data_IF_787206128555
#
_entry.id   IF_787206128555
#
_cell.length_a   1.000
_cell.length_b   1.000
_cell.length_c   1.000
_cell.angle_alpha   90.00
_cell.angle_beta   90.00
_cell.angle_gamma   90.00
#
_symmetry.space_group_name_H-M   'P 1'
#
loop_
_entity.id
_entity.type
_entity.pdbx_description
1 polymer ?
#
# COMPACT_ATOMS: atom_id res chain seq x y z
N UNK A 1 13.64 -28.20 19.65
CA UNK A 1 14.29 -28.78 17.95
C UNK A 1 15.01 -27.73 17.67
N UNK A 2 16.13 -27.65 16.63
CA UNK A 2 17.01 -26.74 16.47
C UNK A 2 16.06 -25.94 14.82
N UNK A 3 16.11 -24.70 14.94
CA UNK A 3 15.37 -24.05 13.69
C UNK A 3 15.92 -24.16 12.31
N UNK A 4 14.99 -24.73 11.57
CA UNK A 4 15.67 -25.17 10.29
C UNK A 4 15.38 -23.69 9.40
N UNK A 5 16.04 -22.78 8.85
CA UNK A 5 16.81 -22.44 8.01
C UNK A 5 16.04 -22.78 6.35
N UNK A 6 15.84 -21.89 5.67
CA UNK A 6 15.01 -22.10 4.29
C UNK A 6 16.20 -21.68 3.24
N UNK A 7 16.58 -22.42 2.39
CA UNK A 7 17.36 -21.60 0.83
C UNK A 7 16.36 -21.32 0.09
N UNK A 8 16.79 -19.70 -0.11
CA UNK A 8 16.10 -19.29 -1.22
C UNK A 8 15.98 -19.85 -2.78
N UNK A 9 14.68 -19.76 -3.31
CA UNK A 9 14.96 -19.94 -4.72
C UNK A 9 14.38 -18.90 -5.72
N UNK A 10 14.87 -18.38 -6.64
CA UNK A 10 14.15 -17.11 -7.25
C UNK A 10 13.38 -17.78 -7.83
N UNK A 11 12.08 -17.12 -8.03
CA UNK A 11 10.41 -17.43 -8.34
C UNK A 11 10.77 -16.71 -10.46
N UNK A 12 10.08 -17.63 -11.12
CA UNK A 12 10.04 -17.40 -12.14
C UNK A 12 8.72 -16.33 -12.97
N UNK A 13 7.67 -16.89 -11.71
CA UNK A 13 6.50 -16.29 -12.20
C UNK A 13 6.12 -15.17 -11.80
N UNK A 14 6.05 -13.65 -13.03
CA UNK A 14 6.30 -12.05 -12.74
C UNK A 14 5.06 -11.97 -11.66
N UNK A 15 4.08 -12.84 -11.35
CA UNK A 15 2.98 -12.31 -10.06
C UNK A 15 3.88 -12.58 -8.64
N UNK A 16 4.89 -13.10 -8.57
CA UNK A 16 5.51 -13.14 -7.39
C UNK A 16 6.08 -11.90 -6.71
N UNK A 17 6.48 -10.89 -8.03
CA UNK A 17 6.88 -9.48 -7.91
C UNK A 17 5.96 -8.44 -7.89
N UNK A 18 6.84 -7.06 -7.47
CA UNK A 18 5.81 -5.84 -7.25
C UNK A 18 6.78 -5.22 -7.94
N UNK A 19 5.66 -4.52 -8.83
CA UNK A 19 5.75 -3.40 -9.97
C UNK A 19 5.57 -2.54 -9.62
N UNK A 20 6.53 -1.38 -9.83
CA UNK A 20 6.05 0.13 -9.85
C UNK A 20 6.06 0.70 -11.16
N UNK A 21 5.30 0.79 -11.68
CA UNK A 21 5.29 1.73 -13.36
C UNK A 21 5.45 3.31 -13.21
N UNK A 22 6.63 4.30 -13.58
CA UNK A 22 6.26 5.61 -13.37
C UNK A 22 6.59 5.98 -14.42
N UNK A 23 5.74 6.94 -14.68
CA UNK A 23 5.90 8.16 -15.96
C UNK A 23 4.65 9.02 -16.21
N UNK A 24 5.25 10.00 -17.00
CA UNK A 24 4.47 11.30 -17.37
C UNK A 24 2.89 10.75 -17.64
N UNK A 25 1.49 11.71 -17.74
CA UNK A 25 0.31 11.72 -18.01
C UNK A 25 0.37 11.17 -19.14
N UNK A 26 -0.74 10.01 -19.72
CA UNK A 26 -0.97 9.70 -21.06
C UNK A 26 0.55 9.25 -22.13
N UNK A 27 1.43 8.95 -21.00
CA UNK A 27 2.65 7.94 -22.07
C UNK A 27 2.58 6.41 -22.16
N UNK A 28 1.16 5.86 -21.89
CA UNK A 28 0.58 4.76 -21.91
C UNK A 28 0.73 3.51 -21.08
N UNK A 29 1.20 3.79 -19.75
CA UNK A 29 0.93 3.14 -18.24
C UNK A 29 -0.02 2.21 -18.24
N UNK A 30 -1.06 2.69 -18.26
CA UNK A 30 -2.62 2.11 -18.33
C UNK A 30 -2.42 1.16 -19.26
N UNK A 31 -2.43 1.33 -20.99
CA UNK A 31 -2.18 0.71 -21.95
C UNK A 31 -1.39 -0.52 -21.67
N UNK A 32 -0.39 -0.28 -21.15
CA UNK A 32 0.84 -1.04 -21.09
C UNK A 32 0.20 -2.05 -19.73
N UNK A 33 -0.61 -1.92 -19.00
CA UNK A 33 -1.39 -2.89 -17.60
C UNK A 33 -2.15 -3.63 -19.09
N UNK A 34 -2.81 -3.56 -19.45
CA UNK A 34 -3.81 -4.48 -20.55
C UNK A 34 -3.23 -5.15 -21.52
N UNK A 35 -2.39 -4.75 -22.14
CA UNK A 35 -0.84 -5.36 -22.89
C UNK A 35 -0.17 -6.42 -22.54
N UNK A 36 0.25 -6.32 -20.71
CA UNK A 36 1.01 -6.76 -20.33
C UNK A 36 0.02 -8.15 -19.65
N UNK A 37 -1.33 -8.20 -19.25
CA UNK A 37 -1.92 -8.60 -19.18
C UNK A 37 -2.44 -9.87 -20.23
N UNK A 38 -2.82 -9.16 -20.89
CA UNK A 38 -2.69 -10.10 -22.79
C UNK A 38 -1.10 -10.93 -23.12
N UNK A 39 -0.43 -10.17 -22.95
CA UNK A 39 0.72 -10.81 -23.00
C UNK A 39 1.50 -12.34 -22.22
N UNK A 40 0.59 -12.01 -21.02
CA UNK A 40 1.09 -12.90 -19.89
C UNK A 40 -0.13 -14.52 -19.89
N UNK A 41 -1.42 -14.14 -20.30
CA UNK A 41 -2.43 -14.91 -20.03
C UNK A 41 -3.53 -14.92 -21.15
N UNK A 42 -3.35 -14.44 -22.12
CA UNK A 42 -4.00 -14.04 -23.33
C UNK A 42 -5.65 -13.85 -23.32
N UNK A 43 -5.57 -12.91 -21.75
CA UNK A 43 -7.01 -13.16 -21.64
C UNK A 43 -6.96 -11.79 -20.08
N UNK A 44 -8.12 -10.81 -20.61
CA UNK A 44 -7.91 -9.84 -19.58
C UNK A 44 -8.85 -9.71 -18.52
N UNK A 45 -9.83 -11.24 -18.17
CA UNK A 45 -10.39 -11.40 -16.66
C UNK A 45 -8.76 -11.96 -15.99
N UNK A 46 -7.54 -12.01 -16.44
CA UNK A 46 -6.45 -12.19 -14.93
C UNK A 46 -5.64 -11.11 -14.99
N UNK A 47 -6.38 -9.84 -14.75
CA UNK A 47 -6.43 -8.23 -14.47
C UNK A 47 -7.59 -7.67 -13.77
N UNK A 48 -7.18 -7.19 -12.93
CA UNK A 48 -8.21 -5.84 -12.37
C UNK A 48 -7.24 -4.51 -12.21
N UNK A 49 -8.09 -3.64 -12.94
CA UNK A 49 -7.29 -2.73 -13.01
C UNK A 49 -8.54 -1.30 -11.81
N UNK A 50 -7.96 -1.01 -10.61
CA UNK A 50 -8.42 -0.43 -9.81
C UNK A 50 -8.02 1.58 -10.20
N UNK A 51 -8.72 1.93 -10.60
CA UNK A 51 -9.15 3.70 -10.76
C UNK A 51 -9.38 4.10 -9.94
N UNK A 52 -8.33 4.56 -9.22
CA UNK A 52 -7.85 5.54 -7.58
C UNK A 52 -8.52 6.97 -7.97
N UNK A 53 -9.76 7.50 -7.07
CA UNK A 53 -9.82 8.96 -7.17
C UNK A 53 -10.43 9.13 -8.04
N UNK A 54 -9.87 10.17 -8.91
CA UNK A 54 -10.33 11.09 -10.26
C UNK A 54 -9.95 10.62 -11.48
N UNK A 55 -8.94 9.69 -11.67
CA UNK A 55 -8.55 8.78 -12.83
C UNK A 55 -9.49 8.18 -14.00
N UNK A 56 -9.08 8.47 -15.39
CA UNK A 56 -10.27 7.99 -16.05
C UNK A 56 -9.71 7.60 -17.51
N UNK A 57 -8.70 6.38 -16.56
CA UNK A 57 -7.91 6.03 -17.90
C UNK A 57 -8.28 5.48 -18.64
N UNK A 58 -9.38 4.27 -17.86
CA UNK A 58 -10.19 3.14 -18.73
C UNK A 58 -10.80 3.50 -19.92
N UNK A 59 -11.30 4.62 -19.83
CA UNK A 59 -12.23 4.97 -21.12
C UNK A 59 -12.05 5.09 -22.80
N UNK A 60 -10.50 5.01 -22.11
CA UNK A 60 -10.00 4.91 -24.19
C UNK A 60 -9.11 3.51 -24.38
N UNK A 61 -9.54 1.94 -22.94
CA UNK A 61 -8.54 1.01 -23.23
C UNK A 61 -10.06 -0.19 -23.23
N UNK A 62 -9.96 -1.09 -24.62
CA UNK A 62 -11.07 -1.42 -24.87
C UNK A 62 -10.62 -2.59 -24.13
N UNK A 63 -11.77 -3.25 -23.88
CA UNK A 63 -11.66 -5.09 -23.14
C UNK A 63 -11.26 -4.75 -21.63
N UNK A 64 -10.32 -3.90 -20.93
CA UNK A 64 -9.89 -4.03 -19.59
C UNK A 64 -11.00 -4.36 -18.36
N UNK A 65 -10.79 -4.92 -17.76
CA UNK A 65 -11.67 -5.48 -16.29
C UNK A 65 -10.58 -3.85 -15.28
N UNK A 66 -11.81 -3.49 -14.87
CA UNK A 66 -11.73 -2.67 -13.79
C UNK A 66 -12.94 -2.38 -13.44
N UNK A 67 -12.49 -1.13 -11.56
CA UNK A 67 -13.33 -0.83 -10.53
C UNK A 67 -12.89 0.64 -10.44
N UNK A 68 -14.16 1.27 -10.18
CA UNK A 68 -13.65 2.36 -9.57
C UNK A 68 -13.80 2.80 -8.14
N UNK A 69 -12.14 3.55 -7.20
CA UNK A 69 -12.42 3.51 -6.21
C UNK A 69 -12.20 4.84 -5.76
N UNK A 70 -13.24 5.61 -5.27
CA UNK A 70 -13.28 6.80 -5.16
C UNK A 70 -13.25 7.36 -3.56
N UNK A 71 -12.75 6.21 -2.53
CA UNK A 71 -12.54 6.75 -1.46
C UNK A 71 -11.79 5.42 -0.84
N UNK A 72 -11.40 5.40 0.57
CA UNK A 72 -10.88 4.28 1.20
C UNK A 72 -11.78 2.87 1.22
N UNK A 73 -12.70 3.43 1.73
CA UNK A 73 -13.89 2.70 2.18
C UNK A 73 -14.21 1.71 1.41
N UNK A 74 -14.32 2.13 -0.37
CA UNK A 74 -14.71 1.64 -1.38
C UNK A 74 -13.35 0.38 -1.63
N UNK A 75 -12.35 1.16 -1.43
CA UNK A 75 -11.39 0.21 -1.80
C UNK A 75 -11.16 -0.91 -0.77
N UNK A 76 -11.16 -0.66 0.39
CA UNK A 76 -11.29 -1.94 1.44
C UNK A 76 -12.24 -2.61 1.05
N UNK A 77 -14.09 -2.54 0.99
CA UNK A 77 -14.25 -3.34 0.52
C UNK A 77 -14.38 -4.02 -0.88
N UNK A 78 -13.41 -3.75 -1.40
CA UNK A 78 -13.10 -4.52 -3.11
C UNK A 78 -11.44 -5.36 -2.95
N UNK A 79 -11.14 -4.92 -1.82
CA UNK A 79 -9.82 -6.30 -1.22
C UNK A 79 -10.34 -7.39 -0.38
N UNK A 80 -11.23 -6.99 0.48
CA UNK A 80 -11.92 -7.88 1.18
C UNK A 80 -12.93 -8.79 0.36
N UNK A 81 -13.92 -8.24 -0.65
CA UNK A 81 -14.02 -8.97 -2.17
C UNK A 81 -13.49 -9.74 -2.73
N UNK A 82 -12.11 -9.04 -2.96
CA UNK A 82 -11.31 -10.22 -3.70
C UNK A 82 -10.71 -11.25 -3.33
N UNK A 83 -10.71 -10.69 -1.71
CA UNK A 83 -9.74 -12.36 -0.86
C UNK A 83 -11.03 -13.36 -0.80
N UNK A 84 -12.15 -12.41 -0.52
CA UNK A 84 -13.31 -13.90 0.12
C UNK A 84 -13.75 -14.32 -0.85
N UNK A 85 -13.85 -14.10 -2.03
CA UNK A 85 -14.11 -14.32 -3.59
C UNK A 85 -13.23 -14.70 -4.21
N UNK A 86 -12.12 -14.96 -3.72
CA UNK A 86 -10.71 -15.01 -5.24
C UNK A 86 -11.03 -16.50 -5.39
N UNK A 87 -11.80 -17.70 -5.00
CA UNK A 87 -12.21 -18.69 -5.65
C UNK A 87 -13.05 -18.72 -6.98
N UNK A 88 -13.90 -17.45 -7.19
CA UNK A 88 -15.10 -17.18 -7.84
C UNK A 88 -14.56 -15.89 -9.29
N UNK A 89 -13.40 -15.41 -8.73
CA UNK A 89 -12.69 -14.30 -10.23
C UNK A 89 -10.96 -15.45 -10.38
N UNK A 90 -10.97 -14.90 -11.19
CA UNK A 90 -9.66 -15.18 -12.43
C UNK A 90 -8.31 -14.12 -12.19
N UNK A 91 -8.39 -13.32 -11.48
CA UNK A 91 -7.95 -12.35 -11.20
C UNK A 91 -6.25 -12.94 -10.51
N UNK A 92 -5.21 -12.57 -11.49
CA UNK A 92 -3.77 -12.58 -11.61
C UNK A 92 -3.24 -11.36 -10.84
N UNK A 93 -3.45 -10.23 -11.40
CA UNK A 93 -2.78 -9.12 -10.86
C UNK A 93 -3.67 -7.99 -10.87
N UNK A 94 -3.52 -6.89 -9.99
CA UNK A 94 -4.31 -5.97 -9.55
C UNK A 94 -2.97 -4.71 -9.69
N UNK A 95 -3.75 -3.93 -10.55
CA UNK A 95 -3.15 -2.26 -10.47
C UNK A 95 -3.57 -1.41 -10.28
N UNK A 96 -2.86 -0.56 -9.80
CA UNK A 96 -3.11 0.57 -8.37
C UNK A 96 -3.25 1.99 -9.56
N UNK A 97 -4.17 2.56 -10.07
CA UNK A 97 -4.20 3.51 -11.12
C UNK A 97 -5.01 4.65 -10.72
N UNK A 98 -3.99 5.88 -10.05
CA UNK A 98 -2.98 6.06 -10.10
C UNK A 98 -2.34 5.91 -8.19
N UNK A 99 -1.05 5.40 -7.87
CA UNK A 99 -0.81 5.64 -6.34
C UNK A 99 -0.41 7.30 -5.95
N UNK A 100 -0.55 8.38 -6.61
CA UNK A 100 -0.43 9.34 -6.35
C UNK A 100 -2.32 9.80 -5.96
N UNK A 101 -3.11 9.10 -6.82
CA UNK A 101 -4.08 8.85 -5.87
C UNK A 101 -4.44 8.77 -4.52
N UNK A 102 -3.82 7.23 -4.60
CA UNK A 102 -4.19 6.15 -3.39
C UNK A 102 -3.77 7.46 -2.18
N UNK A 103 -2.65 7.40 -2.41
CA UNK A 103 -1.87 8.73 -1.14
C UNK A 103 -2.88 9.40 -0.46
N UNK A 104 -3.62 10.46 -1.87
CA UNK A 104 -5.02 11.28 -1.34
C UNK A 104 -6.03 10.53 -0.56
N UNK A 105 -6.46 9.24 -1.41
CA UNK A 105 -7.96 8.68 -0.63
C UNK A 105 -7.24 8.44 1.01
N UNK A 106 -6.09 7.55 1.19
CA UNK A 106 -5.36 7.06 2.60
C UNK A 106 -5.15 8.55 3.48
N UNK A 107 -4.69 9.68 2.45
CA UNK A 107 -4.86 10.97 3.72
C UNK A 107 -6.31 11.49 4.15
N UNK A 108 -7.11 11.24 3.22
CA UNK A 108 -8.77 11.66 3.90
C UNK A 108 -9.46 10.53 5.19
N UNK A 109 -8.86 9.58 4.39
CA UNK A 109 -9.30 8.42 5.45
C UNK A 109 -8.66 8.47 7.52
N UNK A 110 -7.04 9.07 6.81
CA UNK A 110 -6.06 9.34 7.99
C UNK A 110 -7.20 10.38 8.90
N UNK A 111 -7.19 11.73 8.33
CA UNK A 111 -8.05 12.69 8.61
C UNK A 111 -9.48 12.14 9.20
N UNK A 112 -10.43 11.39 8.53
CA UNK A 112 -11.46 11.04 8.96
C UNK A 112 -11.43 9.71 10.36
N UNK A 113 -10.16 9.13 10.33
CA UNK A 113 -10.09 8.83 11.91
C UNK A 113 -9.73 8.88 12.79
N UNK A 114 -8.67 10.28 12.79
CA UNK A 114 -8.52 11.31 13.82
C UNK A 114 -9.87 12.01 14.11
N UNK A 115 -10.55 12.51 13.26
CA UNK A 115 -11.72 12.88 14.17
C UNK A 115 -12.78 12.27 14.17
N UNK A 116 -12.38 10.45 13.94
CA UNK A 116 -13.91 9.55 15.15
C UNK A 116 -13.07 9.60 16.02
N UNK A 117 -11.62 10.35 16.60
CA UNK A 117 -11.08 9.69 18.04
C UNK A 117 -11.08 10.72 18.74
N UNK A 118 -10.89 12.08 17.96
CA UNK A 118 -10.49 13.38 19.06
C UNK A 118 -11.86 14.38 18.69
N UNK A 119 -13.19 13.78 18.13
CA UNK A 119 -14.31 15.11 17.62
C UNK A 119 -13.81 16.18 17.00
N UNK A 120 -12.84 16.03 16.76
CA UNK A 120 -11.97 17.53 15.94
C UNK A 120 -11.75 17.23 14.63
N UNK A 121 -11.84 18.54 13.93
CA UNK A 121 -11.26 18.67 12.49
C UNK A 121 -10.01 18.97 12.30
N UNK A 122 -8.90 18.28 11.95
CA UNK A 122 -7.18 18.46 11.97
C UNK A 122 -6.72 18.47 10.43
N UNK A 123 -6.20 18.89 9.98
CA UNK A 123 -5.34 18.79 8.30
C UNK A 123 -4.83 17.54 9.21
N UNK A 124 -3.92 16.93 7.68
CA UNK A 124 -3.53 15.69 7.75
C UNK A 124 -2.20 15.65 8.33
N UNK A 125 -1.31 17.03 8.69
CA UNK A 125 -0.01 17.04 8.97
C UNK A 125 -0.49 16.89 10.66
N UNK A 126 -1.02 17.62 11.03
CA UNK A 126 -1.89 17.69 12.80
C UNK A 126 -3.01 16.44 13.49
N UNK A 127 -2.68 15.51 12.16
CA UNK A 127 -3.61 14.35 13.04
C UNK A 127 -2.95 13.61 14.25
N UNK A 128 -3.48 12.33 14.90
CA UNK A 128 -3.30 12.17 16.27
C UNK A 128 -1.87 12.80 16.72
N UNK A 129 -1.80 13.93 17.03
CA UNK A 129 -1.04 14.63 17.45
C UNK A 129 0.55 15.36 16.92
N UNK A 130 0.06 15.24 15.41
CA UNK A 130 1.56 15.33 14.43
C UNK A 130 2.52 14.79 14.78
N UNK A 131 3.27 15.35 14.57
CA UNK A 131 5.38 14.48 14.71
C UNK A 131 5.46 13.26 13.87
N UNK A 132 4.65 12.90 12.55
CA UNK A 132 5.02 12.06 11.96
C UNK A 132 3.89 11.12 12.10
N UNK A 133 3.25 10.78 13.32
CA UNK A 133 2.04 10.01 13.07
C UNK A 133 0.80 9.99 12.26
N UNK A 134 0.65 10.75 11.57
CA UNK A 134 -0.36 10.73 10.55
C UNK A 134 -0.06 10.07 9.21
N UNK A 135 1.23 10.18 9.06
CA UNK A 135 2.25 9.69 7.75
C UNK A 135 2.46 7.90 8.30
N UNK A 136 2.75 7.56 9.65
CA UNK A 136 2.65 6.18 10.02
C UNK A 136 1.91 5.51 9.82
N UNK A 137 0.35 6.04 10.08
CA UNK A 137 -0.65 5.74 9.93
C UNK A 137 -1.00 5.61 8.70
N UNK A 138 -0.75 6.15 7.91
CA UNK A 138 -1.05 6.22 5.99
C UNK A 138 -0.17 5.18 5.97
N UNK A 139 0.64 5.22 6.37
CA UNK A 139 1.97 3.99 5.76
C UNK A 139 1.50 2.55 6.29
N UNK A 140 0.85 2.23 7.50
CA UNK A 140 0.02 1.12 7.60
C UNK A 140 -1.32 0.83 7.19
N UNK A 141 -1.77 1.45 6.91
CA UNK A 141 -3.11 1.38 5.96
C UNK A 141 -3.08 1.31 4.85
N UNK A 142 -1.80 1.70 4.09
CA UNK A 142 -1.42 1.34 2.80
C UNK A 142 -0.52 -0.23 2.72
N UNK A 143 0.54 -0.42 3.82
CA UNK A 143 1.01 -1.70 3.69
C UNK A 143 -0.24 -2.90 4.41
N UNK A 144 -1.15 -2.35 5.13
CA UNK A 144 -2.15 -3.90 5.32
C UNK A 144 -3.21 -4.01 4.09
N UNK A 145 -3.25 -3.11 3.04
CA UNK A 145 -3.89 -3.82 1.89
C UNK A 145 -3.09 -4.36 1.18
N UNK A 146 -1.73 -3.92 0.66
CA UNK A 146 -0.90 -4.12 -0.16
C UNK A 146 -0.25 -5.62 0.81
N UNK A 147 -0.09 -5.82 1.90
CA UNK A 147 0.11 -7.07 2.36
C UNK A 147 -0.78 -8.34 2.26
N UNK A 148 -2.00 -8.02 2.34
CA UNK A 148 -3.34 -8.95 2.47
C UNK A 148 -3.63 -9.20 0.85
N UNK A 149 -3.35 -8.59 -0.11
CA UNK A 149 -3.18 -8.51 -1.27
C UNK A 149 -2.33 -9.95 -2.07
N UNK A 150 -0.91 -9.54 -1.68
CA UNK A 150 0.36 -9.68 -1.84
C UNK A 150 -0.09 -11.31 -1.08
N UNK A 151 -0.38 -11.67 0.12
CA UNK A 151 -0.39 -12.78 0.46
C UNK A 151 -2.14 -13.92 0.19
N UNK A 152 -2.90 -13.14 -0.45
CA UNK A 152 -3.82 -13.72 -1.27
C UNK A 152 -3.52 -14.21 -2.80
N UNK A 153 -1.84 -14.10 -2.72
CA UNK A 153 -1.48 -14.27 -4.22
C UNK A 153 -1.71 -13.77 -5.37
N UNK A 154 -2.08 -12.49 -5.31
CA UNK A 154 -2.26 -11.53 -6.43
C UNK A 154 -1.20 -10.99 -6.29
N UNK A 155 -0.42 -10.77 -8.42
CA UNK A 155 0.80 -9.69 -8.38
C UNK A 155 0.43 -8.29 -8.67
N UNK A 156 1.21 -7.37 -8.12
CA UNK A 156 0.71 -6.02 -7.74
C UNK A 156 1.38 -4.89 -8.70
N UNK A 157 0.74 -4.43 -9.36
CA UNK A 157 1.66 -2.87 -10.18
C UNK A 157 0.43 -2.10 -9.94
N UNK A 158 1.88 -1.31 -9.32
CA UNK A 158 1.42 0.19 -9.22
C UNK A 158 2.09 1.26 -9.87
N UNK A 159 0.86 1.79 -10.66
CA UNK A 159 0.77 2.86 -11.85
C UNK A 159 1.22 4.43 -10.70
N UNK A 160 2.32 5.31 -11.10
CA UNK A 160 2.15 6.78 -10.40
C UNK A 160 2.72 7.34 -11.75
N UNK A 161 2.19 9.12 -11.70
CA UNK A 161 3.06 9.95 -12.48
C UNK A 161 4.50 10.34 -11.51
N UNK A 162 5.17 11.08 -12.16
CA UNK A 162 6.76 12.01 -12.28
C UNK A 162 6.48 12.98 -12.86
N UNK A 163 7.67 13.53 -12.43
CA UNK A 163 7.88 14.77 -12.35
C UNK A 163 9.32 14.85 -12.44
N UNK A 164 9.99 16.72 -13.25
CA UNK A 164 11.35 16.79 -12.92
C UNK A 164 11.86 17.16 -11.60
N UNK A 165 13.15 16.77 -11.35
CA UNK A 165 13.38 17.64 -10.03
C UNK A 165 14.98 17.92 -10.12
N UNK A 166 15.22 19.57 -9.70
CA UNK A 166 16.55 19.85 -9.72
C UNK A 166 17.56 19.14 -8.53
N UNK A 167 18.29 18.61 -9.05
CA UNK A 167 19.42 17.67 -7.86
C UNK A 167 20.39 18.90 -8.02
N UNK A 168 21.14 19.54 -6.44
CA UNK A 168 22.13 20.16 -6.34
C UNK A 168 23.44 19.15 -5.65
N UNK A 169 24.31 18.96 -6.31
CA UNK A 169 25.35 18.62 -6.18
C UNK A 169 26.47 19.19 -5.22
N UNK A 170 27.22 18.43 -4.06
CA UNK A 170 28.02 19.46 -3.25
C UNK A 170 29.04 20.45 -4.40
N UNK A 171 29.69 19.75 -5.16
CA UNK A 171 30.49 20.35 -6.47
C UNK A 171 29.58 22.25 -6.34
N UNK A 172 28.53 22.37 -6.20
CA UNK A 172 28.29 23.17 -6.63
C UNK A 172 27.02 23.26 -7.99
N UNK A 173 27.51 21.51 -8.88
CA UNK A 173 26.82 21.79 -9.98
C UNK A 173 25.05 21.46 -9.92
N UNK A 174 24.29 21.48 -10.92
CA UNK A 174 23.01 20.82 -11.20
C UNK A 174 22.46 20.60 -11.95
N UNK A 175 21.01 19.15 -11.84
CA UNK A 175 20.98 19.13 -12.60
C UNK A 175 19.40 18.61 -12.94
N UNK A 176 18.65 18.18 -13.92
CA UNK A 176 16.79 17.49 -13.59
C UNK A 176 17.29 16.25 -13.60
N UNK A 177 16.75 15.69 -12.84
CA UNK A 177 16.14 14.24 -12.91
C UNK A 177 14.95 14.07 -12.47
N UNK A 178 14.36 13.31 -13.53
CA UNK A 178 13.36 12.84 -13.67
C UNK A 178 13.29 11.92 -12.65
N UNK A 179 12.09 11.79 -11.82
CA UNK A 179 11.29 11.00 -10.86
C UNK A 179 10.34 10.85 -10.60
N UNK A 180 9.75 9.97 -9.39
CA UNK A 180 8.21 9.82 -8.88
C UNK A 180 7.81 11.85 -8.61
N UNK A 181 6.31 11.60 -9.18
CA UNK A 181 5.56 13.14 -8.78
C UNK A 181 5.52 13.09 -7.03
N UNK A 182 5.39 11.66 -6.50
CA UNK A 182 5.45 12.13 -4.84
C UNK A 182 6.42 12.55 -4.20
N UNK A 183 6.12 13.00 -3.05
CA UNK A 183 7.07 13.17 -2.03
C UNK A 183 7.99 12.35 -1.74
N UNK A 184 9.45 12.05 -1.27
CA UNK A 184 10.23 11.17 -1.19
C UNK A 184 10.06 10.04 -0.12
N UNK A 185 8.96 10.58 0.97
CA UNK A 185 8.54 9.86 1.90
C UNK A 185 7.49 8.49 1.40
N UNK A 186 6.46 9.37 0.54
CA UNK A 186 5.24 8.49 0.30
C UNK A 186 6.01 7.95 -0.77
N UNK A 187 6.74 8.13 -1.68
CA UNK A 187 7.31 7.52 -2.63
C UNK A 187 7.54 6.37 -2.06
N UNK A 188 8.57 5.83 -1.10
CA UNK A 188 9.12 5.45 -0.30
C UNK A 188 8.35 4.36 -0.02
N UNK A 189 6.88 4.42 0.22
CA UNK A 189 6.32 3.38 0.17
C UNK A 189 5.66 2.31 -0.61
N UNK A 190 6.31 2.52 -2.01
CA UNK A 190 5.79 1.94 -2.77
C UNK A 190 7.40 1.12 -3.55
N UNK A 191 8.48 2.71 -4.05
CA UNK A 191 9.65 2.39 -4.15
C UNK A 191 10.33 1.09 -3.57
N UNK A 192 10.56 1.30 -2.16
CA UNK A 192 11.42 0.09 -1.14
C UNK A 192 10.80 -0.87 -1.50
N UNK A 193 9.40 -1.71 -1.73
CA UNK A 193 9.24 -2.70 -1.67
C UNK A 193 8.88 -3.43 -2.92
N UNK A 194 8.67 -2.42 -4.24
CA UNK A 194 9.24 -2.93 -5.32
C UNK A 194 10.12 -3.60 -5.70
N UNK A 195 10.07 -4.73 -6.55
CA UNK A 195 11.20 -5.49 -6.97
C UNK A 195 11.37 -4.44 -8.28
N UNK A 196 10.54 -4.22 -8.62
CA UNK A 196 11.09 -3.15 -10.51
C UNK A 196 10.23 -2.29 -10.31
N UNK A 197 11.33 -1.25 -9.92
CA UNK A 197 10.84 0.44 -10.23
C UNK A 197 11.31 0.69 -11.81
N UNK A 198 10.23 0.68 -12.46
CA UNK A 198 10.71 1.07 -13.91
C UNK A 198 10.02 2.89 -14.40
N UNK A 199 10.52 3.08 -14.94
CA UNK A 199 10.50 4.87 -15.62
C UNK A 199 10.38 4.59 -17.17
N UNK A 200 9.30 5.17 -17.07
CA UNK A 200 8.78 5.52 -18.86
C UNK A 200 9.24 6.79 -18.69
N UNK A 201 9.49 7.28 -20.20
CA UNK A 201 10.47 8.60 -20.61
C UNK A 201 10.59 8.14 -22.14
N UNK A 202 9.62 9.65 -22.74
CA UNK A 202 10.00 9.71 -24.09
C UNK A 202 11.17 11.08 -24.31
N UNK A 203 12.07 10.29 -25.35
CA UNK A 203 13.03 11.22 -25.79
C UNK A 203 12.62 11.86 -27.28
N UNK A 204 13.07 12.99 -27.04
CA UNK A 204 13.04 13.68 -28.86
C UNK A 204 14.52 13.79 -29.40
N UNK A 205 14.22 13.26 -30.76
CA UNK A 205 15.50 13.38 -31.72
C UNK A 205 15.28 14.86 -32.03
N UNK A 206 16.25 16.18 -32.01
CA UNK A 206 16.30 17.28 -32.63
C UNK A 206 16.98 17.45 -33.28
N UNK A 207 16.70 17.34 -34.97
CA UNK A 207 17.81 18.22 -35.79
C UNK A 207 17.45 19.28 -36.21
N UNK A 208 18.37 20.28 -35.98
CA UNK A 208 18.36 21.47 -36.32
C UNK A 208 16.98 22.47 -35.29
N UNK A 209 17.27 22.23 -34.86
CA UNK A 209 16.02 23.00 -33.90
C UNK A 209 14.56 22.26 -33.96
N UNK A 210 13.99 21.11 -34.70
CA UNK A 210 12.93 20.97 -34.65
C UNK A 210 12.94 19.27 -34.51
N UNK A 211 12.04 18.90 -33.52
CA UNK A 211 11.89 17.58 -33.25
C UNK A 211 11.28 16.85 -34.18
N UNK A 212 12.48 15.55 -34.78
CA UNK A 212 12.18 14.96 -36.10
C UNK A 212 11.73 13.63 -35.68
N UNK A 213 11.88 13.30 -34.49
CA UNK A 213 11.42 11.67 -33.54
C UNK A 213 10.94 12.21 -32.23
N UNK A 214 10.22 10.96 -31.76
CA UNK A 214 9.87 10.70 -30.62
C UNK A 214 9.63 9.57 -30.03
N UNK A 215 10.37 9.20 -29.31
CA UNK A 215 10.84 7.11 -29.16
C UNK A 215 10.81 7.39 -27.19
N UNK A 216 9.72 6.37 -27.46
CA UNK A 216 9.26 5.98 -25.69
C UNK A 216 10.11 4.82 -25.68
N UNK A 217 10.40 4.83 -23.94
CA UNK A 217 12.07 3.95 -23.50
C UNK A 217 11.15 3.81 -22.17
N UNK A 218 11.50 2.52 -21.40
CA UNK A 218 11.99 2.05 -20.10
C UNK A 218 13.40 1.89 -19.59
N UNK A 219 12.77 2.76 -18.67
CA UNK A 219 14.45 2.54 -17.90
C UNK A 219 14.00 1.54 -16.85
N UNK A 220 14.93 0.46 -16.43
CA UNK A 220 14.96 -0.35 -15.60
C UNK A 220 16.27 0.10 -14.42
N UNK A 221 16.77 0.95 -14.62
CA UNK A 221 18.39 1.40 -13.73
C UNK A 221 18.39 2.44 -14.32
N UNK A 222 18.83 3.31 -12.92
CA UNK A 222 18.55 4.97 -13.07
C UNK A 222 20.85 4.99 -13.83
N UNK A 223 20.78 6.01 -14.38
CA UNK A 223 21.59 6.84 -14.66
C UNK A 223 22.28 8.53 -13.98
N UNK A 224 20.94 8.80 -12.78
CA UNK A 224 21.70 9.85 -12.50
C UNK A 224 20.57 11.00 -12.81
N UNK A 225 19.72 10.71 -14.16
CA UNK A 225 18.90 11.68 -14.43
C UNK A 225 17.88 11.17 -14.54
N UNK A 226 17.78 9.67 -14.76
CA UNK A 226 16.14 9.14 -14.49
C UNK A 226 16.21 7.84 -12.96
N UNK A 227 15.51 8.15 -12.39
CA UNK A 227 15.34 7.28 -10.76
C UNK A 227 14.23 6.23 -11.33
N UNK A 228 15.06 5.17 -11.41
CA UNK A 228 14.66 3.65 -11.70
C UNK A 228 15.38 2.94 -11.09
N UNK A 229 15.19 1.57 -10.72
CA UNK A 229 15.76 0.71 -10.08
C UNK A 229 15.09 -0.61 -9.54
N UNK A 230 15.68 -1.42 -9.23
CA UNK A 230 14.86 -2.83 -8.65
C UNK A 230 16.11 -4.15 -8.23
N UNK A 231 15.34 -4.91 -8.20
CA UNK A 231 16.54 -6.50 -7.46
C UNK A 231 17.13 -7.27 -7.98
N UNK A 232 16.83 -6.99 -9.55
CA UNK A 232 17.51 -7.55 -10.61
C UNK A 232 18.92 -6.79 -11.25
N UNK A 233 19.98 -6.89 -10.89
CA UNK A 233 21.15 -6.47 -11.08
C UNK A 233 21.56 -6.26 -12.32
N UNK A 234 21.31 -7.32 -13.38
CA UNK A 234 21.22 -7.94 -14.54
C UNK A 234 20.22 -7.26 -15.47
N UNK A 235 19.56 -6.70 -15.20
CA UNK A 235 18.44 -6.21 -16.03
C UNK A 235 18.87 -5.07 -17.14
N UNK A 236 18.62 -5.61 -17.96
CA UNK A 236 18.60 -4.31 -19.38
C UNK A 236 18.17 -2.72 -18.36
N UNK A 237 19.75 -1.88 -18.62
CA UNK A 237 19.29 -0.82 -17.90
C UNK A 237 17.92 0.14 -18.54
N UNK A 238 17.74 0.00 -20.22
CA UNK A 238 16.77 1.13 -21.06
C UNK A 238 16.39 -0.06 -22.02
N UNK A 239 15.42 -0.07 -22.41
CA UNK A 239 14.53 -0.64 -23.60
C UNK A 239 13.21 0.03 -24.09
N UNK A 240 13.43 -0.10 -25.37
CA UNK A 240 12.00 0.71 -26.30
C UNK A 240 10.95 0.19 -25.80
N UNK A 241 9.78 1.42 -25.30
CA UNK A 241 8.47 0.80 -25.04
C UNK A 241 7.87 0.20 -25.55
N UNK A 242 7.73 -0.91 -24.98
CA UNK A 242 6.77 -2.11 -25.73
C UNK A 242 6.51 -3.32 -24.28
N UNK A 243 5.15 -3.80 -24.41
CA UNK A 243 5.23 -5.17 -23.46
C UNK A 243 6.14 -6.13 -23.72
N UNK A 244 6.37 -6.79 -25.02
CA UNK A 244 6.90 -7.29 -25.23
C UNK A 244 8.67 -7.20 -24.65
N UNK A 245 9.27 -6.09 -24.84
CA UNK A 245 10.33 -5.70 -24.04
C UNK A 245 10.60 -5.67 -22.71
N UNK A 246 9.26 -4.88 -22.11
CA UNK A 246 9.16 -4.96 -21.12
C UNK A 246 9.23 -6.84 -20.29
N UNK A 247 8.59 -7.81 -20.88
CA UNK A 247 8.47 -8.94 -20.35
C UNK A 247 9.74 -9.47 -20.50
N UNK A 248 10.12 -9.59 -21.45
CA UNK A 248 11.81 -9.92 -21.89
C UNK A 248 12.50 -9.10 -20.86
N UNK A 249 12.75 -8.10 -20.49
CA UNK A 249 13.51 -7.39 -19.97
C UNK A 249 13.52 -8.05 -18.55
N UNK A 250 12.60 -8.16 -17.97
CA UNK A 250 12.42 -9.13 -16.64
C UNK A 250 12.53 -10.48 -16.31
N UNK A 251 12.20 -10.88 -17.17
CA UNK A 251 11.87 -12.30 -17.84
C UNK A 251 13.56 -13.28 -17.88
N UNK A 252 14.49 -12.37 -18.53
CA UNK A 252 15.85 -12.29 -18.51
C UNK A 252 16.58 -12.14 -17.56
N UNK A 253 16.16 -11.16 -16.93
CA UNK A 253 17.02 -11.01 -15.44
C UNK A 253 16.32 -11.86 -14.47
N UNK A 254 15.46 -12.47 -14.57
CA UNK A 254 15.00 -13.61 -13.55
C UNK A 254 16.17 -14.81 -14.12
N UNK A 255 15.97 -14.79 -15.56
CA UNK A 255 17.03 -16.46 -15.90
C UNK A 255 18.61 -15.99 -15.03
N UNK A 256 18.92 -14.95 -15.44
CA UNK A 256 20.19 -14.81 -15.17
C UNK A 256 20.47 -15.20 -13.34
N UNK A 257 19.56 -14.52 -12.97
CA UNK A 257 19.59 -14.49 -11.18
C UNK A 257 19.50 -15.83 -10.72
N UNK A 258 18.97 -17.10 -11.72
CA UNK A 258 19.30 -18.05 -11.17
C UNK A 258 20.20 -18.84 -11.76
N UNK A 259 21.63 -19.04 -10.43
CA UNK A 259 22.67 -19.28 -10.69
C UNK A 259 22.99 -20.85 -10.23
N UNK A 260 22.38 -21.56 -9.78
CA UNK A 260 22.15 -22.86 -9.12
C UNK A 260 21.67 -23.98 -9.99
N UNK A 261 21.28 -24.07 -11.20
CA UNK A 261 20.79 -24.73 -12.52
C UNK A 261 21.00 -24.08 -13.87
N UNK A 262 21.01 -25.24 -14.89
CA UNK A 262 21.14 -24.76 -16.23
C UNK A 262 19.78 -24.56 -16.55
N UNK A 263 19.15 -23.57 -17.11
CA UNK A 263 17.87 -22.92 -16.79
C UNK A 263 17.36 -22.81 -18.69
N UNK A 264 16.63 -23.70 -18.62
CA UNK A 264 15.94 -23.52 -20.40
C UNK A 264 14.61 -23.59 -19.91
N UNK A 265 13.40 -23.30 -21.21
CA UNK A 265 12.22 -22.79 -21.33
C UNK A 265 11.55 -23.29 -20.70
N UNK A 266 11.93 -25.04 -20.66
CA UNK A 266 10.90 -26.49 -20.02
C UNK A 266 11.52 -26.17 -18.74
N UNK A 267 12.42 -25.58 -17.66
CA UNK A 267 12.47 -25.69 -17.05
C UNK A 267 11.84 -24.31 -16.05
N UNK A 268 11.80 -23.31 -17.03
CA UNK A 268 10.66 -21.64 -16.62
C UNK A 268 9.33 -22.10 -16.24
N UNK A 269 8.95 -23.49 -17.56
CA UNK A 269 7.73 -23.53 -17.43
C UNK A 269 7.23 -24.13 -16.29
N UNK A 270 7.79 -25.60 -16.17
CA UNK A 270 7.90 -26.31 -14.95
C UNK A 270 7.69 -25.46 -13.80
N UNK A 271 8.47 -24.68 -13.17
CA UNK A 271 8.64 -24.19 -12.26
C UNK A 271 7.70 -22.90 -11.77
N UNK A 272 6.85 -22.54 -13.09
CA UNK A 272 6.01 -21.32 -13.02
C UNK A 272 4.69 -22.21 -12.49
N UNK A 273 4.32 -23.42 -13.61
CA UNK A 273 3.55 -24.02 -13.16
C UNK A 273 3.41 -24.82 -11.10
N UNK A 274 4.64 -25.06 -10.74
CA UNK A 274 4.78 -25.24 -9.55
C UNK A 274 4.71 -24.19 -8.52
N UNK A 275 5.19 -23.00 -8.80
CA UNK A 275 4.54 -21.35 -7.72
C UNK A 275 3.31 -21.19 -7.94
N UNK A 276 2.39 -21.61 -8.62
CA UNK A 276 1.00 -21.18 -9.14
C UNK A 276 0.75 -22.17 -8.30
N UNK A 277 1.04 -23.60 -8.31
CA UNK A 277 0.22 -24.63 -7.22
C UNK A 277 0.94 -24.25 -5.78
N UNK A 278 1.91 -24.06 -5.47
CA UNK A 278 2.49 -23.29 -3.82
C UNK A 278 1.19 -22.51 -3.50
N UNK A 279 1.16 -21.46 -4.46
CA UNK A 279 0.65 -20.13 -4.05
C UNK A 279 -1.25 -20.71 -3.81
N UNK A 280 -1.59 -21.22 -4.37
CA UNK A 280 -2.96 -21.71 -4.49
C UNK A 280 -2.96 -22.57 -3.11
N UNK A 281 -2.05 -23.72 -2.54
CA UNK A 281 -1.77 -24.33 -1.45
C UNK A 281 -2.25 -23.56 -0.35
N UNK A 282 -0.97 -22.50 -0.70
CA UNK A 282 -1.07 -21.51 0.55
C UNK A 282 -1.89 -20.81 0.63
N UNK A 283 -2.97 -20.07 -0.22
CA UNK A 283 -4.02 -19.43 -0.10
C UNK A 283 -5.35 -20.26 0.74
N UNK A 284 -5.29 -21.64 0.69
CA UNK A 284 -6.53 -22.54 0.80
C UNK A 284 -5.93 -22.78 1.83
N UNK A 285 -4.83 -22.89 2.85
CA UNK A 285 -4.46 -23.36 4.37
C UNK A 285 -4.36 -21.83 5.08
N UNK A 286 -4.25 -20.75 4.49
CA UNK A 286 -4.59 -19.32 5.29
C UNK A 286 -6.18 -18.43 4.86
N UNK A 287 -7.07 -19.24 4.27
CA UNK A 287 -7.87 -18.45 3.71
C UNK A 287 -8.78 -17.54 5.18
N UNK A 288 -8.78 -18.39 6.12
CA UNK A 288 -10.02 -18.56 7.22
C UNK A 288 -8.90 -16.90 7.43
N UNK A 289 -7.87 -16.95 8.11
CA UNK A 289 -6.71 -16.04 8.50
C UNK A 289 -6.88 -14.66 7.47
N UNK A 290 -6.66 -14.69 6.24
CA UNK A 290 -6.51 -13.71 4.84
C UNK A 290 -8.13 -13.15 4.97
N UNK A 291 -9.66 -13.92 5.08
CA UNK A 291 -10.56 -13.39 5.06
C UNK A 291 -11.23 -12.81 6.59
N UNK A 292 -10.22 -13.06 7.54
CA UNK A 292 -10.65 -11.98 8.47
C UNK A 292 -9.75 -10.78 8.80
N UNK A 293 -10.54 -9.90 8.05
CA UNK A 293 -10.06 -8.62 7.73
C UNK A 293 -10.78 -8.19 9.60
N UNK A 294 -11.11 -8.37 9.93
CA UNK A 294 -11.30 -8.25 11.81
C UNK A 294 -10.34 -8.73 12.72
N UNK A 295 -9.58 -9.56 12.28
CA UNK A 295 -7.95 -9.75 13.18
C UNK A 295 -7.29 -9.31 12.78
N UNK A 296 -6.89 -8.25 11.60
CA UNK A 296 -5.74 -7.27 11.40
C UNK A 296 -6.33 -5.74 12.45
N UNK A 297 -7.98 -5.50 12.07
CA UNK A 297 -8.91 -4.67 12.51
C UNK A 297 -9.13 -4.82 13.88
N UNK A 298 -9.61 -5.71 15.03
CA UNK A 298 -9.31 -6.12 16.23
C UNK A 298 -7.83 -6.14 16.79
N UNK A 299 -6.53 -6.61 16.25
CA UNK A 299 -5.35 -6.22 17.45
C UNK A 299 -4.97 -4.87 17.25
N UNK A 300 -5.14 -4.04 15.97
CA UNK A 300 -5.10 -2.54 16.52
C UNK A 300 -6.19 -2.55 17.05
N UNK A 301 -7.51 -2.29 16.46
CA UNK A 301 -8.96 -1.65 17.68
C UNK A 301 -8.54 -2.45 18.84
N UNK A 302 -8.07 -3.13 19.73
CA UNK A 302 -8.46 -3.71 20.88
C UNK A 302 -6.73 -3.19 21.62
N UNK A 303 -5.52 -3.16 20.70
CA UNK A 303 -4.44 -1.61 21.59
C UNK A 303 -5.36 -0.63 21.50
N UNK A 304 -5.80 0.33 20.36
CA UNK A 304 -6.53 1.22 20.28
C UNK A 304 -7.09 1.76 21.65
N UNK A 305 -8.72 0.45 21.74
CA UNK A 305 -9.54 0.61 22.61
C UNK A 305 -8.91 0.31 24.07
N UNK A 306 -7.79 -0.50 24.15
CA UNK A 306 -7.39 -0.71 25.33
C UNK A 306 -6.55 1.07 26.00
N UNK A 307 -5.62 1.39 25.37
CA UNK A 307 -5.03 2.84 24.78
C UNK A 307 -6.02 3.55 25.45
N UNK A 308 -7.39 3.96 24.58
CA UNK A 308 -8.51 5.02 25.10
C UNK A 308 -8.67 4.56 26.11
N UNK A 309 -9.13 3.27 26.75
CA UNK A 309 -9.94 2.93 27.74
C UNK A 309 -9.06 3.38 29.34
N UNK A 310 -7.67 3.25 29.17
CA UNK A 310 -6.58 3.40 29.76
C UNK A 310 -6.28 5.24 30.26
N UNK A 311 -6.38 5.67 28.72
CA UNK A 311 -6.43 6.97 28.92
C UNK A 311 -7.25 8.12 29.38
N UNK A 312 -8.39 7.08 29.42
CA UNK A 312 -9.60 7.75 29.97
C UNK A 312 -9.79 7.54 31.84
N UNK A 313 -9.51 6.08 31.69
CA UNK A 313 -9.44 6.03 33.39
C UNK A 313 -8.24 6.68 33.96
N UNK A 314 -6.75 6.96 33.43
CA UNK A 314 -5.83 7.96 33.68
C UNK A 314 -6.17 9.43 34.27
N UNK A 315 -7.12 10.02 33.04
CA UNK A 315 -7.48 11.23 33.10
C UNK A 315 -8.74 11.02 34.35
N UNK A 316 -9.65 10.46 34.68
CA UNK A 316 -10.25 10.07 35.70
C UNK A 316 -9.56 10.17 37.34
N UNK A 317 -8.94 9.37 37.68
CA UNK A 317 -7.98 9.46 38.29
C UNK A 317 -7.40 10.53 38.91
N UNK A 318 -6.64 11.28 37.49
CA UNK A 318 -6.20 12.58 37.80
C UNK A 318 -6.86 13.53 38.35
N UNK A 319 -7.75 13.82 37.91
CA UNK A 319 -9.25 14.22 38.48
C UNK A 319 -9.61 14.45 40.26
N UNK A 320 -9.75 12.89 40.10
CA UNK A 320 -10.16 12.52 41.43
C UNK A 320 -8.65 12.52 42.26
N UNK A 321 -7.47 12.58 42.05
CA UNK A 321 -6.68 12.83 43.13
C UNK A 321 -6.58 13.98 43.57
N UNK A 322 -6.78 15.43 42.29
CA UNK A 322 -6.79 17.00 42.63
C UNK A 322 -7.82 17.33 43.29
N UNK A 323 -9.09 16.87 43.71
CA UNK A 323 -10.10 16.98 44.68
C UNK A 323 -9.42 16.92 45.90
N UNK A 324 -10.46 17.47 47.00
CA UNK A 324 -10.59 17.20 48.50
C UNK A 324 -11.10 15.97 48.93
N UNK A 325 -10.65 15.85 49.73
CA UNK A 325 -11.66 14.91 50.26
C UNK A 325 -12.94 14.76 49.72
N UNK A 326 -13.54 15.72 50.85
CA UNK A 326 -15.22 15.91 50.99
C UNK A 326 -15.70 16.50 49.67
N UNK A 327 -15.17 16.23 48.62
CA UNK A 327 -15.55 16.76 47.38
C UNK A 327 -15.32 14.99 46.61
N UNK A 328 -14.60 14.25 46.81
CA UNK A 328 -14.16 13.17 46.39
C UNK A 328 -15.45 12.04 47.06
N UNK A 329 -15.74 12.17 48.01
CA UNK A 329 -16.79 11.89 48.63
C UNK A 329 -18.25 11.86 48.05
N UNK A 330 -18.23 13.00 47.81
CA UNK A 330 -19.51 13.77 47.15
C UNK A 330 -19.77 13.27 45.57
N UNK A 331 -18.45 12.95 44.95
CA UNK A 331 -18.40 12.52 43.55
C UNK A 331 -18.77 11.00 43.42
N UNK A 332 -18.02 10.19 44.68
CA UNK A 332 -18.28 8.99 44.57
C UNK A 332 -20.31 8.48 45.14
N UNK A 333 -20.57 9.55 45.45
CA UNK A 333 -22.08 9.54 46.30
C UNK A 333 -23.24 9.54 44.87
N UNK A 334 -22.30 10.50 44.05
CA UNK A 334 -23.06 10.86 42.89
C UNK A 334 -23.13 9.90 41.82
N UNK A 335 -22.00 8.81 41.68
CA UNK A 335 -21.55 8.48 40.71
C UNK A 335 -22.43 6.94 41.50
N UNK A 336 -22.50 6.30 42.62
CA UNK A 336 -23.04 5.22 43.09
C UNK A 336 -24.75 5.66 43.09
N UNK A 337 -25.15 7.05 43.05
CA UNK A 337 -26.86 6.77 42.80
C UNK A 337 -27.29 7.00 41.06
N UNK A 338 -26.41 7.32 40.59
CA UNK A 338 -26.41 6.90 38.64
C UNK A 338 -26.02 5.26 38.71
N UNK A 339 -25.89 4.43 39.70
CA UNK A 339 -25.52 3.01 39.29
C UNK A 339 -24.08 2.65 38.35
N UNK A 340 -23.03 4.06 38.53
CA UNK A 340 -21.91 3.75 37.82
C UNK A 340 -20.81 3.30 38.56
N UNK A 341 -20.32 2.21 38.27
CA UNK A 341 -18.19 2.43 38.93
C UNK A 341 -17.77 3.79 40.01
N UNK A 342 -17.96 3.69 41.30
CA UNK A 342 -17.57 4.94 42.00
C UNK A 342 -16.48 4.53 42.43
N UNK A 343 -15.80 3.34 42.68
CA UNK A 343 -14.48 3.25 43.16
C UNK A 343 -13.37 2.76 42.13
N UNK A 344 -11.52 3.62 42.48
CA UNK A 344 -10.77 3.11 41.38
C UNK A 344 -10.78 1.85 41.44
N UNK A 345 -11.08 0.73 41.72
CA UNK A 345 -10.98 -0.58 41.16
C UNK A 345 -11.64 -1.20 40.27
N UNK A 346 -13.27 -0.75 40.67
CA UNK A 346 -13.90 -0.62 39.86
C UNK A 346 -14.10 -0.11 38.27
N UNK A 347 -13.60 1.19 38.30
CA UNK A 347 -13.29 1.94 37.50
C UNK A 347 -12.40 1.43 36.38
N UNK A 348 -11.04 1.25 36.86
CA UNK A 348 -9.97 0.20 36.80
C UNK A 348 -10.38 -1.17 35.70
N UNK A 349 -11.59 -1.92 36.08
CA UNK A 349 -12.24 -3.03 35.63
C UNK A 349 -13.18 -2.47 34.32
N UNK A 350 -13.69 -1.28 34.31
CA UNK A 350 -14.93 -1.06 32.84
C UNK A 350 -13.92 -0.85 31.94
N UNK A 351 -14.35 -1.55 30.94
CA UNK A 351 -14.13 -1.59 29.55
C UNK A 351 -14.84 -0.77 28.71
N UNK A 352 -16.39 -0.51 28.93
CA UNK A 352 -17.21 0.20 28.53
C UNK A 352 -16.78 1.40 28.15
N UNK A 353 -16.36 2.20 27.14
CA UNK A 353 -16.09 3.92 26.62
C UNK A 353 -17.25 4.16 26.92
N UNK A 354 -18.30 4.33 26.90
CA UNK A 354 -19.35 4.86 27.21
C UNK A 354 -19.83 5.10 28.72
N UNK A 355 -19.61 4.40 29.09
CA UNK A 355 -20.01 4.30 30.58
C UNK A 355 -18.45 5.27 31.40
N UNK A 356 -17.53 4.93 30.77
CA UNK A 356 -15.95 5.41 31.55
C UNK A 356 -16.22 7.04 31.06
N UNK A 357 -16.46 7.45 29.71
CA UNK A 357 -16.75 9.21 29.83
C UNK A 357 -18.07 9.76 30.69
N UNK A 358 -18.89 9.29 30.84
CA UNK A 358 -20.00 9.31 31.70
C UNK A 358 -19.58 9.59 32.70
N UNK A 359 -18.47 8.54 33.61
CA UNK A 359 -18.09 8.66 34.78
C UNK A 359 -17.11 10.17 34.73
N UNK A 360 -15.94 10.45 33.99
CA UNK A 360 -15.48 11.63 33.49
C UNK A 360 -16.03 12.45 33.26
N UNK A 361 -17.33 13.27 33.34
CA UNK A 361 -18.46 13.95 32.73
C UNK A 361 -18.54 14.20 34.37
N UNK A 362 -19.50 13.31 35.26
CA UNK A 362 -19.26 13.47 36.49
C UNK A 362 -18.12 14.17 37.55
N UNK A 363 -17.32 13.50 37.22
CA UNK A 363 -15.85 13.80 38.09
C UNK A 363 -15.43 15.15 37.57
N UNK A 364 -15.68 15.60 36.86
CA UNK A 364 -14.99 16.88 35.57
C UNK A 364 -16.27 17.99 36.50
N UNK A 365 -17.80 17.74 36.34
CA UNK A 365 -18.53 18.73 37.06
C UNK A 365 -18.83 19.00 38.05
#
# INVERSE_FOLDING_TARGET
MARQYKTNEVKVDLSNYRHYWRGVKKIGKTTLFKDFILKLYGDLSYGLLLEIGNEEGQKAIDGVVYDIVPDWMTLSEIVDDLIENKEDNSFKFIAFDTVDELIKIGQREVIRLDYKKSGERHEFNACFGGYGAPREKLVTLIDDIMTRLARANYGLVWIGHTKYKTINEKSGDSYEQLTSNLNTDFDGIFANKADIVMMINAEREIEEGKIVDTKRYMWFRGDGFVDAGGRFPDIEQKVEFSVDNYVNAVADAIKKSITSKKVDDKYIAEKAKQEQAEKEAYYQEHKEELSSAEAFSEATNTNEAESAIESIINSINDVMRNLSQADRDKKKASLTSTGLPATPALIKKCTDVVTLNKILEIVKA
#
